data_IF_078210620894
#
_entry.id   IF_078210620894
#
_cell.length_a   1.000
_cell.length_b   1.000
_cell.length_c   1.000
_cell.angle_alpha   90.00
_cell.angle_beta   90.00
_cell.angle_gamma   90.00
#
_symmetry.space_group_name_H-M   'P 1'
#
loop_
_entity.id
_entity.type
_entity.pdbx_description
1 polymer ?
#
# COMPACT_ATOMS: atom_id res chain seq x y z
N UNK A 1 -18.42 -37.01 -14.00
CA UNK A 1 -17.30 -36.21 -14.50
C UNK A 1 -17.93 -34.78 -14.08
N UNK A 2 -16.67 -33.67 -13.11
CA UNK A 2 -17.15 -32.66 -13.03
C UNK A 2 -17.33 -31.73 -13.91
N UNK A 3 -18.99 -31.18 -14.04
CA UNK A 3 -19.40 -30.53 -15.05
C UNK A 3 -19.22 -28.71 -15.05
N UNK A 4 -18.30 -28.26 -13.95
CA UNK A 4 -18.13 -27.14 -14.01
C UNK A 4 -17.03 -26.46 -14.81
N UNK A 5 -17.50 -25.78 -15.59
CA UNK A 5 -16.55 -24.66 -15.94
C UNK A 5 -15.05 -24.14 -15.28
N UNK A 6 -14.29 -23.77 -16.38
CA UNK A 6 -13.00 -23.24 -15.30
C UNK A 6 -12.96 -22.04 -14.65
N UNK A 7 -14.21 -20.84 -15.15
CA UNK A 7 -14.20 -20.08 -13.95
C UNK A 7 -15.55 -20.22 -12.87
N UNK A 8 -16.25 -20.73 -13.62
CA UNK A 8 -17.15 -21.93 -12.21
C UNK A 8 -15.99 -22.32 -10.28
N UNK A 9 -14.65 -23.17 -11.27
CA UNK A 9 -13.85 -23.57 -10.33
C UNK A 9 -13.35 -22.72 -9.71
N UNK A 10 -13.07 -21.50 -9.98
CA UNK A 10 -12.29 -20.31 -9.63
C UNK A 10 -12.78 -19.51 -8.58
N UNK A 11 -13.74 -19.58 -9.42
CA UNK A 11 -15.38 -18.58 -8.54
C UNK A 11 -15.26 -19.61 -6.98
N UNK A 12 -15.68 -20.52 -7.23
CA UNK A 12 -15.69 -21.56 -6.02
C UNK A 12 -14.70 -21.50 -4.54
N UNK A 13 -13.48 -21.60 -5.27
CA UNK A 13 -12.33 -21.30 -4.48
C UNK A 13 -12.46 -20.37 -3.87
N UNK A 14 -12.38 -18.90 -4.74
CA UNK A 14 -12.65 -17.72 -4.14
C UNK A 14 -13.49 -17.52 -2.71
N UNK A 15 -14.77 -18.15 -3.31
CA UNK A 15 -15.89 -18.17 -2.21
C UNK A 15 -15.37 -18.98 -0.64
N UNK A 16 -14.98 -20.06 -0.97
CA UNK A 16 -14.41 -21.27 -0.22
C UNK A 16 -13.12 -20.96 0.88
N UNK A 17 -12.02 -19.85 0.31
CA UNK A 17 -10.66 -18.99 0.56
C UNK A 17 -11.81 -17.94 1.91
N UNK A 18 -12.95 -17.07 1.31
CA UNK A 18 -13.30 -15.92 1.92
C UNK A 18 -14.48 -16.68 3.07
N UNK A 19 -14.68 -17.77 3.04
CA UNK A 19 -15.35 -18.47 4.32
C UNK A 19 -14.42 -18.71 5.18
N UNK A 20 -13.32 -19.37 4.91
CA UNK A 20 -11.86 -19.85 5.67
C UNK A 20 -11.35 -18.63 6.17
N UNK A 21 -11.05 -17.38 5.85
CA UNK A 21 -10.98 -16.50 6.35
C UNK A 21 -11.58 -15.57 7.54
N UNK A 22 -12.69 -16.05 7.24
CA UNK A 22 -13.94 -15.16 8.06
C UNK A 22 -14.16 -16.13 8.87
N UNK A 23 -14.38 -17.74 9.05
CA UNK A 23 -14.59 -19.23 9.98
C UNK A 23 -13.08 -19.25 10.53
N UNK A 24 -12.34 -19.43 10.18
CA UNK A 24 -11.44 -20.00 10.60
C UNK A 24 -10.57 -19.43 12.26
N UNK A 25 -11.55 -18.36 13.23
CA UNK A 25 -11.10 -18.44 13.73
C UNK A 25 -9.79 -18.06 14.25
N UNK A 26 -8.87 -17.88 13.85
CA UNK A 26 -7.72 -16.90 13.49
C UNK A 26 -7.23 -16.28 12.18
N UNK A 27 -6.67 -15.10 12.74
CA UNK A 27 -6.48 -13.87 12.06
C UNK A 27 -5.25 -14.25 11.05
N UNK A 28 -5.44 -13.76 9.78
CA UNK A 28 -4.74 -14.97 8.40
C UNK A 28 -3.67 -12.94 8.10
N UNK A 29 -2.73 -13.68 6.90
CA UNK A 29 -2.01 -13.28 6.10
C UNK A 29 -2.31 -13.16 4.86
N UNK A 30 -2.01 -12.21 4.24
CA UNK A 30 -2.88 -11.86 2.99
C UNK A 30 -2.16 -11.10 1.88
N UNK A 31 -1.87 -11.59 0.84
CA UNK A 31 -0.79 -10.81 -0.24
C UNK A 31 -1.70 -10.30 -1.39
N UNK A 32 -1.33 -9.17 -1.67
CA UNK A 32 -2.37 -8.77 -2.52
C UNK A 32 -1.54 -8.80 -3.81
N UNK A 33 -2.20 -9.27 -5.16
CA UNK A 33 -1.20 -8.50 -6.38
C UNK A 33 -2.15 -7.58 -7.14
N UNK A 34 -0.86 -6.26 -7.47
CA UNK A 34 -1.09 -5.52 -7.88
C UNK A 34 -0.52 -4.86 -9.77
N UNK A 35 -0.93 -4.60 -10.79
CA UNK A 35 -0.46 -4.38 -11.90
C UNK A 35 -1.46 -4.19 -13.03
N UNK A 36 -0.79 -4.24 -14.08
CA UNK A 36 -1.49 -3.41 -15.44
C UNK A 36 -2.30 -5.18 -15.85
N UNK A 37 -3.12 -5.07 -16.62
CA UNK A 37 -4.01 -6.10 -17.63
C UNK A 37 -2.50 -6.76 -17.94
N UNK A 38 -2.61 -8.28 -18.45
CA UNK A 38 -1.30 -8.64 -18.88
C UNK A 38 -0.04 -8.58 -18.19
N UNK A 39 0.13 -8.02 -17.12
CA UNK A 39 1.03 -7.76 -16.53
C UNK A 39 1.82 -9.54 -15.68
N UNK A 40 1.27 -10.59 -15.92
CA UNK A 40 1.48 -11.41 -15.03
C UNK A 40 1.04 -12.02 -13.60
N UNK A 41 0.00 -11.37 -13.52
CA UNK A 41 -0.19 -11.40 -12.06
C UNK A 41 -0.99 -13.13 -11.75
N UNK A 42 -1.94 -13.08 -12.85
CA UNK A 42 -2.54 -14.63 -12.40
C UNK A 42 -1.59 -15.94 -12.56
N UNK A 43 -0.58 -15.76 -13.05
CA UNK A 43 0.40 -16.42 -13.29
C UNK A 43 1.22 -16.57 -12.66
N UNK A 44 1.74 -15.64 -11.75
CA UNK A 44 2.24 -16.05 -10.39
C UNK A 44 1.33 -16.12 -9.15
N UNK A 45 0.30 -15.82 -9.34
CA UNK A 45 -0.93 -16.76 -8.10
C UNK A 45 -0.71 -17.85 -8.43
N UNK A 46 -1.01 -18.79 -9.75
CA UNK A 46 -0.48 -20.05 -9.55
C UNK A 46 0.66 -20.45 -9.17
N UNK A 47 1.35 -20.09 -9.46
CA UNK A 47 2.93 -20.06 -9.12
C UNK A 47 3.00 -20.44 -7.51
N UNK A 48 2.53 -19.22 -7.22
CA UNK A 48 2.50 -19.36 -5.68
C UNK A 48 1.72 -20.19 -4.89
N UNK A 49 0.61 -20.52 -5.16
CA UNK A 49 -0.79 -21.42 -4.53
C UNK A 49 -0.25 -23.11 -5.11
N UNK A 50 0.12 -23.81 -6.27
CA UNK A 50 0.29 -24.58 -7.21
C UNK A 50 -1.28 -24.89 -7.81
N UNK A 51 -2.09 -23.69 -8.17
CA UNK A 51 -3.60 -23.54 -8.48
C UNK A 51 -3.77 -23.85 -10.31
N UNK A 52 -4.53 -23.44 -10.52
CA UNK A 52 -4.64 -23.61 -12.11
C UNK A 52 -6.11 -23.29 -12.76
N UNK A 53 -5.67 -22.50 -13.58
CA UNK A 53 -6.78 -21.72 -14.50
C UNK A 53 -7.20 -20.17 -14.55
N UNK A 54 -6.36 -19.67 -13.25
CA UNK A 54 -6.45 -18.29 -13.00
C UNK A 54 -5.82 -17.57 -14.57
N UNK A 55 -5.10 -18.15 -15.09
CA UNK A 55 -4.45 -17.62 -15.95
C UNK A 55 -4.48 -17.52 -17.23
N UNK A 56 -6.20 -18.16 -17.67
CA UNK A 56 -6.33 -18.36 -18.79
C UNK A 56 -7.09 -17.09 -20.14
N UNK A 57 -7.63 -16.19 -19.19
CA UNK A 57 -8.52 -15.20 -19.09
C UNK A 57 -7.75 -13.58 -18.40
N UNK A 58 -8.49 -12.73 -19.15
CA UNK A 58 -8.07 -11.46 -18.10
C UNK A 58 -8.98 -11.56 -17.13
N UNK A 59 -8.50 -11.24 -15.98
CA UNK A 59 -8.90 -11.56 -14.49
C UNK A 59 -10.44 -10.37 -14.43
N UNK A 60 -10.89 -10.04 -14.53
CA UNK A 60 -12.40 -9.37 -13.74
C UNK A 60 -13.04 -8.83 -12.99
N UNK A 61 -12.72 -10.07 -12.04
CA UNK A 61 -13.54 -10.12 -10.30
C UNK A 61 -12.08 -10.35 -9.53
N UNK A 62 -11.99 -10.36 -8.60
CA UNK A 62 -10.97 -10.64 -7.08
C UNK A 62 -11.05 -12.31 -7.29
N UNK A 63 -9.88 -12.64 -6.93
CA UNK A 63 -9.56 -14.17 -7.09
C UNK A 63 -8.84 -14.52 -6.02
N UNK A 64 -9.34 -15.03 -4.89
CA UNK A 64 -8.41 -15.53 -3.69
C UNK A 64 -8.04 -16.62 -3.69
N UNK A 65 -6.88 -17.39 -3.55
CA UNK A 65 -6.11 -18.80 -3.39
C UNK A 65 -5.76 -18.69 -1.90
N UNK A 66 -5.47 -19.93 -1.00
CA UNK A 66 -4.97 -20.31 -0.16
C UNK A 66 -3.00 -21.28 -0.61
N UNK A 67 -2.36 -20.36 -0.01
CA UNK A 67 -0.95 -20.60 0.00
C UNK A 67 -0.35 -21.54 1.54
N UNK A 68 -0.33 -22.57 1.16
CA UNK A 68 0.98 -23.04 2.49
C UNK A 68 1.97 -23.48 2.31
N UNK A 69 2.74 -22.36 2.81
CA UNK A 69 4.03 -21.97 2.26
C UNK A 69 5.16 -22.30 3.82
N UNK A 70 5.79 -23.11 3.77
CA UNK A 70 6.93 -23.74 4.87
C UNK A 70 5.96 -23.84 6.05
N UNK A 71 5.16 -24.30 6.20
CA UNK A 71 3.51 -24.81 7.62
C UNK A 71 3.19 -22.95 7.28
N UNK A 72 3.43 -22.04 6.96
CA UNK A 72 2.40 -20.85 7.18
C UNK A 72 1.58 -20.32 6.00
N UNK A 73 0.37 -20.81 6.69
CA UNK A 73 -0.78 -20.07 5.43
C UNK A 73 -1.18 -19.00 4.94
N UNK A 74 -1.19 -18.31 4.03
CA UNK A 74 -1.22 -17.06 3.27
C UNK A 74 -2.63 -16.78 2.18
N UNK A 75 -3.05 -16.14 2.31
CA UNK A 75 -3.89 -16.12 1.04
C UNK A 75 -3.76 -15.05 0.45
N UNK A 76 -3.58 -15.14 -1.10
CA UNK A 76 -3.07 -14.66 -2.39
C UNK A 76 -4.33 -13.98 -2.96
N UNK A 77 -4.42 -12.80 -2.73
CA UNK A 77 -5.24 -11.86 -3.94
C UNK A 77 -5.07 -11.53 -4.71
N UNK A 78 -5.42 -11.92 -5.73
CA UNK A 78 -5.07 -11.75 -7.64
C UNK A 78 -6.30 -10.62 -7.78
N UNK A 79 -5.69 -9.61 -8.24
CA UNK A 79 -6.53 -8.70 -8.78
C UNK A 79 -6.76 -8.43 -9.93
N UNK A 80 -8.26 -7.51 -10.82
CA UNK A 80 -8.27 -6.95 -11.60
C UNK A 80 -6.92 -6.09 -12.66
N UNK A 81 -6.61 -6.18 -13.43
CA UNK A 81 -5.41 -5.43 -13.94
C UNK A 81 -6.20 -3.61 -14.28
N UNK A 82 -5.30 -2.94 -13.43
CA UNK A 82 -5.34 -0.81 -13.75
C UNK A 82 -5.62 -0.95 -15.35
N UNK A 83 -6.52 -0.58 -15.48
CA UNK A 83 -6.58 0.03 -17.10
C UNK A 83 -7.08 1.42 -17.01
N UNK A 84 -6.10 2.41 -17.53
CA UNK A 84 -6.76 3.25 -17.49
C UNK A 84 -8.47 3.76 -17.77
N UNK A 85 -8.81 3.06 -18.30
CA UNK A 85 -10.35 2.87 -19.14
C UNK A 85 -11.36 2.76 -17.49
N UNK A 86 -11.05 1.94 -16.47
CA UNK A 86 -11.88 1.24 -15.77
C UNK A 86 -11.02 1.42 -14.44
N UNK A 87 -9.89 2.43 -14.19
CA UNK A 87 -9.21 2.48 -12.92
C UNK A 87 -9.81 2.40 -11.36
N UNK A 88 -11.08 3.24 -11.58
CA UNK A 88 -12.12 3.53 -10.53
C UNK A 88 -13.00 2.42 -9.95
N UNK A 89 -13.39 1.42 -11.09
CA UNK A 89 -13.81 0.63 -10.85
C UNK A 89 -12.63 -1.06 -10.36
N UNK A 90 -12.08 -0.71 -10.84
CA UNK A 90 -10.94 -1.67 -10.33
C UNK A 90 -10.34 -1.24 -8.73
N UNK A 91 -10.37 0.11 -8.50
CA UNK A 91 -10.28 0.33 -7.10
C UNK A 91 -11.12 0.35 -6.27
N UNK A 92 -12.41 0.31 -6.69
CA UNK A 92 -13.28 -0.47 -5.89
C UNK A 92 -13.62 -1.86 -5.52
N UNK A 93 -13.85 -2.53 -6.68
CA UNK A 93 -13.09 -4.32 -6.68
C UNK A 93 -12.55 -4.31 -5.42
N UNK A 94 -11.01 -4.11 -5.28
CA UNK A 94 -9.75 -4.39 -4.29
C UNK A 94 -10.35 -3.92 -3.06
N UNK A 95 -11.11 -2.60 -2.97
CA UNK A 95 -10.97 -2.04 -1.60
C UNK A 95 -12.22 -2.37 -0.93
N UNK A 96 -13.52 -2.79 -1.66
CA UNK A 96 -14.86 -3.73 -0.93
C UNK A 96 -13.98 -4.93 -0.54
N UNK A 97 -13.44 -5.66 -1.60
CA UNK A 97 -12.89 -6.87 -0.62
C UNK A 97 -12.05 -6.76 0.08
N UNK A 98 -11.09 -6.13 0.54
CA UNK A 98 -10.48 -5.48 1.53
C UNK A 98 -11.21 -5.11 2.81
N UNK A 99 -12.17 -4.12 2.74
CA UNK A 99 -13.31 -4.10 3.86
C UNK A 99 -13.65 -5.29 4.22
N UNK A 100 -14.09 -6.58 3.34
CA UNK A 100 -14.78 -7.06 3.83
C UNK A 100 -13.65 -8.27 4.26
N UNK A 101 -12.29 -8.66 4.41
CA UNK A 101 -11.61 -9.48 4.45
C UNK A 101 -10.90 -8.95 5.92
N UNK A 102 -10.42 -7.10 5.83
CA UNK A 102 -9.67 -6.53 7.19
C UNK A 102 -10.35 -7.29 8.63
N UNK A 103 -11.54 -7.18 8.94
CA UNK A 103 -11.18 -7.87 10.55
C UNK A 103 -10.83 -9.36 10.33
N UNK A 104 -10.66 -9.59 9.50
CA UNK A 104 -9.94 -11.40 9.90
C UNK A 104 -8.21 -11.09 9.40
N UNK A 105 -7.51 -10.11 8.88
CA UNK A 105 -6.23 -10.48 8.87
C UNK A 105 -5.77 -9.74 9.59
N UNK A 106 -4.25 -10.31 10.07
CA UNK A 106 -3.24 -10.16 10.97
C UNK A 106 -2.40 -9.18 9.89
N UNK A 107 -1.99 -9.62 9.04
CA UNK A 107 -0.82 -8.96 8.51
C UNK A 107 -0.88 -8.83 6.91
N UNK A 108 -0.64 -7.74 5.74
CA UNK A 108 -0.81 -7.54 4.76
C UNK A 108 1.07 -7.95 3.79
N UNK A 109 1.02 -7.91 2.90
CA UNK A 109 1.83 -7.96 1.60
C UNK A 109 1.44 -7.33 0.54
N UNK A 110 1.93 -6.55 -0.54
CA UNK A 110 2.07 -6.70 -1.73
C UNK A 110 3.03 -6.28 -2.45
N UNK A 111 2.48 -7.67 -3.85
CA UNK A 111 3.11 -7.55 -5.02
C UNK A 111 2.62 -6.87 -6.30
N UNK A 112 3.41 -5.85 -6.52
CA UNK A 112 3.59 -5.39 -7.57
C UNK A 112 3.86 -5.73 -8.83
N UNK A 113 2.93 -6.73 -9.87
CA UNK A 113 3.98 -7.40 -10.85
C UNK A 113 3.56 -6.42 -11.92
N UNK A 114 5.13 -6.30 -12.46
CA UNK A 114 4.92 -5.35 -14.40
C UNK A 114 5.54 -6.48 -15.03
N UNK A 115 5.30 -6.64 -16.46
CA UNK A 115 5.58 -7.16 -17.01
C UNK A 115 6.95 -6.43 -18.03
N UNK A 116 8.50 -6.92 -17.59
CA UNK A 116 9.33 -6.10 -18.46
C UNK A 116 9.52 -5.64 -19.79
N UNK A 117 9.01 -5.92 -20.85
CA UNK A 117 8.64 -5.95 -21.86
C UNK A 117 8.11 -4.67 -22.53
N UNK A 118 7.43 -4.27 -21.39
CA UNK A 118 6.76 -2.96 -21.82
C UNK A 118 7.39 -1.73 -21.41
N UNK A 119 7.56 -1.20 -22.65
CA UNK A 119 8.68 0.13 -22.82
C UNK A 119 7.27 1.10 -23.23
N UNK A 120 6.12 1.73 -23.10
CA UNK A 120 5.64 2.73 -23.28
C UNK A 120 4.78 3.47 -22.15
N UNK A 121 4.87 3.13 -21.46
CA UNK A 121 3.60 3.81 -19.83
C UNK A 121 4.52 4.45 -18.40
N UNK A 122 5.07 4.87 -19.16
CA UNK A 122 5.87 5.84 -17.72
C UNK A 122 4.59 6.34 -16.48
N UNK A 123 3.78 7.20 -17.61
CA UNK A 123 2.63 7.97 -16.74
C UNK A 123 2.13 6.99 -16.14
N UNK A 124 1.73 5.59 -16.76
CA UNK A 124 0.47 4.95 -15.80
C UNK A 124 1.10 3.66 -14.69
N UNK A 125 2.25 3.74 -15.12
CA UNK A 125 3.40 3.05 -13.96
C UNK A 125 3.91 4.14 -12.83
N UNK A 126 4.05 5.12 -13.03
CA UNK A 126 3.62 6.19 -12.03
C UNK A 126 2.49 6.34 -11.22
N UNK A 127 1.88 6.63 -11.67
CA UNK A 127 -0.04 6.42 -11.33
C UNK A 127 -0.07 5.50 -10.39
N UNK A 128 0.35 4.03 -10.74
CA UNK A 128 0.31 2.82 -9.46
C UNK A 128 1.61 3.01 -9.02
N UNK A 129 2.95 3.45 -9.04
CA UNK A 129 3.39 3.23 -7.90
C UNK A 129 3.18 4.70 -6.74
N UNK A 130 2.68 5.32 -7.54
CA UNK A 130 1.91 6.28 -6.41
C UNK A 130 1.08 5.72 -5.65
N UNK A 131 -0.16 5.20 -6.29
CA UNK A 131 -0.84 4.57 -5.51
C UNK A 131 -0.50 3.59 -4.60
N UNK A 132 0.31 2.73 -4.87
CA UNK A 132 1.05 1.67 -4.04
C UNK A 132 1.13 2.43 -2.79
N UNK A 133 2.54 3.91 -3.00
CA UNK A 133 2.86 4.71 -2.17
C UNK A 133 1.47 4.78 -0.85
N UNK A 134 0.96 5.52 -1.71
CA UNK A 134 -0.87 6.03 -0.57
C UNK A 134 -1.22 4.70 -0.48
N UNK A 135 -1.17 3.77 -0.46
CA UNK A 135 -2.13 2.56 0.05
C UNK A 135 -0.83 1.43 1.02
N UNK A 136 0.21 1.95 1.03
CA UNK A 136 1.34 0.96 1.62
C UNK A 136 1.27 2.44 2.59
N UNK A 137 1.54 3.41 2.39
CA UNK A 137 2.35 4.15 3.47
C UNK A 137 4.12 3.87 3.19
N UNK A 138 4.78 5.15 4.24
CA UNK A 138 6.30 4.87 3.79
C UNK A 138 6.80 5.12 5.13
N UNK A 139 5.82 3.89 6.32
CA UNK A 139 6.46 3.26 7.34
C UNK A 139 7.37 2.32 7.46
N UNK A 140 6.96 1.29 6.57
CA UNK A 140 7.20 0.28 5.96
C UNK A 140 7.07 -0.69 4.90
N UNK A 141 7.90 -0.10 3.62
CA UNK A 141 7.24 -0.47 2.44
C UNK A 141 8.36 -1.98 1.99
N UNK A 142 8.96 -2.37 3.27
CA UNK A 142 9.69 -3.91 3.10
C UNK A 142 8.49 -4.85 2.90
N UNK A 143 7.22 -4.97 3.01
CA UNK A 143 5.96 -5.33 2.54
C UNK A 143 6.07 -5.18 0.78
N UNK A 144 5.96 -4.45 0.31
CA UNK A 144 5.64 -3.86 -0.81
C UNK A 144 7.14 -4.59 -2.05
N UNK A 145 6.93 -6.03 -2.72
CA UNK A 145 8.04 -6.29 -3.59
C UNK A 145 7.33 -5.96 -5.24
N UNK A 146 8.48 -5.16 -5.86
CA UNK A 146 8.17 -5.16 -7.30
C UNK A 146 8.58 -6.02 -7.58
N UNK A 147 7.54 -7.09 -8.64
CA UNK A 147 7.88 -8.16 -9.15
C UNK A 147 7.87 -7.95 -10.67
N UNK A 148 9.24 -8.50 -11.61
CA UNK A 148 9.15 -8.28 -12.81
C UNK A 148 8.77 -9.33 -13.14
N UNK A 149 7.96 -9.73 -14.43
CA UNK A 149 8.00 -11.11 -15.19
C UNK A 149 7.97 -11.04 -16.54
N UNK A 150 7.89 -11.51 -17.51
CA UNK A 150 8.20 -12.17 -19.11
C UNK A 150 10.04 -12.09 -18.89
N UNK A 151 10.51 -12.57 -19.09
CA UNK A 151 11.76 -12.40 -18.33
C UNK A 151 12.49 -13.50 -19.09
N UNK A 152 11.71 -14.22 -20.36
CA UNK A 152 12.08 -14.97 -21.53
C UNK A 152 13.06 -14.13 -22.80
N UNK A 153 14.21 -14.54 -22.75
CA UNK A 153 15.10 -13.89 -24.07
C UNK A 153 15.86 -15.26 -25.06
N UNK A 154 16.13 -14.60 -26.22
CA UNK A 154 16.05 -15.82 -27.29
C UNK A 154 17.56 -15.17 -27.95
N UNK A 155 17.89 -14.22 -27.54
CA UNK A 155 19.33 -13.40 -27.72
C UNK A 155 19.60 -12.66 -26.59
N UNK A 156 20.96 -12.08 -26.81
CA UNK A 156 21.98 -11.03 -26.56
C UNK A 156 21.18 -9.34 -26.16
N UNK A 157 21.14 -9.09 -27.88
CA UNK A 157 20.32 -8.24 -27.70
C UNK A 157 18.84 -8.06 -27.13
N UNK A 158 17.82 -8.56 -26.80
CA UNK A 158 16.77 -9.01 -26.09
C UNK A 158 17.03 -8.71 -24.46
N UNK A 159 17.78 -9.59 -24.08
CA UNK A 159 18.56 -9.56 -22.76
C UNK A 159 19.04 -8.00 -22.03
N UNK A 160 19.50 -7.39 -23.52
CA UNK A 160 19.99 -6.29 -23.11
C UNK A 160 18.96 -5.32 -22.98
N UNK A 161 18.08 -5.17 -24.11
CA UNK A 161 16.82 -4.35 -24.34
C UNK A 161 16.03 -4.46 -23.11
N UNK A 162 15.69 -5.48 -21.86
CA UNK A 162 15.05 -5.88 -21.17
C UNK A 162 15.66 -5.38 -19.82
N UNK A 163 16.84 -5.54 -19.85
CA UNK A 163 17.75 -4.95 -18.84
C UNK A 163 17.70 -3.03 -19.27
N UNK A 164 17.71 -2.67 -20.25
CA UNK A 164 17.64 -1.46 -20.19
C UNK A 164 16.24 -0.96 -19.78
N UNK A 165 15.16 -1.92 -20.39
CA UNK A 165 13.95 -0.82 -19.85
C UNK A 165 13.78 -1.53 -18.34
N UNK A 166 14.59 -2.53 -17.28
CA UNK A 166 14.37 -2.39 -15.90
C UNK A 166 15.37 -0.92 -15.32
N UNK A 167 16.16 -0.80 -16.16
CA UNK A 167 17.29 0.17 -15.55
C UNK A 167 16.22 1.95 -15.63
N UNK A 168 15.27 1.75 -16.46
CA UNK A 168 14.60 2.65 -16.48
C UNK A 168 13.29 3.42 -15.78
N UNK A 169 13.05 1.68 -15.09
CA UNK A 169 12.29 1.93 -13.83
C UNK A 169 13.00 2.24 -12.53
N UNK A 170 13.91 2.24 -12.29
CA UNK A 170 14.59 2.52 -10.92
C UNK A 170 14.14 3.85 -10.24
N UNK A 171 13.86 5.30 -11.49
CA UNK A 171 13.35 6.28 -11.20
C UNK A 171 12.41 6.51 -10.46
N UNK A 172 11.39 5.66 -11.55
CA UNK A 172 9.87 5.25 -10.20
C UNK A 172 9.43 5.05 -9.41
N UNK A 173 10.80 3.58 -8.92
CA UNK A 173 10.27 2.96 -8.31
C UNK A 173 11.04 3.14 -6.91
N UNK A 174 12.18 4.16 -7.38
CA UNK A 174 13.06 5.31 -6.37
C UNK A 174 12.74 5.65 -4.94
N UNK A 175 11.65 6.04 -4.66
CA UNK A 175 10.95 6.20 -3.45
C UNK A 175 10.62 5.28 -2.63
N UNK A 176 10.07 4.06 -3.19
CA UNK A 176 9.69 2.69 -2.42
C UNK A 176 11.03 1.76 -2.32
N UNK A 177 12.04 1.97 -2.92
CA UNK A 177 13.29 1.02 -2.81
C UNK A 177 13.79 1.69 -2.15
N UNK A 178 13.93 3.18 -2.27
CA UNK A 178 15.28 3.81 -1.52
C UNK A 178 14.54 3.75 0.57
N UNK A 179 13.15 3.18 0.78
CA UNK A 179 12.84 2.88 2.11
C UNK A 179 12.62 1.49 2.48
N UNK A 180 13.26 0.68 1.47
CA UNK A 180 13.25 -0.89 1.38
C UNK A 180 12.42 -2.14 1.28
N UNK A 181 11.55 -0.96 -0.16
CA UNK A 181 10.87 -2.27 -0.90
C UNK A 181 11.84 -3.32 -1.69
N UNK A 182 11.80 -4.11 -1.79
CA UNK A 182 12.31 -5.02 -2.77
C UNK A 182 12.07 -5.56 -3.85
N UNK A 183 12.87 -5.94 -5.08
CA UNK A 183 13.00 -6.43 -6.13
C UNK A 183 12.93 -7.84 -6.35
N UNK A 184 11.70 -8.92 -7.30
CA UNK A 184 11.93 -9.91 -7.41
C UNK A 184 12.02 -10.02 -8.91
N UNK A 185 12.80 -11.20 -9.69
CA UNK A 185 12.45 -10.82 -11.18
C UNK A 185 11.94 -12.84 -11.53
N UNK A 186 10.81 -12.77 -11.67
CA UNK A 186 10.04 -13.77 -11.88
C UNK A 186 10.06 -14.51 -13.17
N UNK A 187 11.12 -15.68 -13.20
CA UNK A 187 11.83 -16.08 -14.88
C UNK A 187 12.94 -15.66 -14.87
N UNK A 188 13.81 -15.13 -13.73
CA UNK A 188 15.02 -14.61 -14.39
C UNK A 188 15.75 -15.36 -12.93
N UNK A 189 17.02 -15.95 -13.11
CA UNK A 189 17.93 -16.60 -12.16
C UNK A 189 19.32 -16.03 -12.77
N UNK A 190 19.82 -14.96 -11.78
CA UNK A 190 21.00 -14.11 -11.90
C UNK A 190 21.57 -13.85 -13.59
N UNK A 191 21.97 -14.98 -14.19
CA UNK A 191 22.12 -14.78 -15.54
C UNK A 191 21.18 -15.60 -16.72
N UNK A 192 20.89 -16.70 -16.20
CA UNK A 192 19.76 -17.43 -17.09
C UNK A 192 18.32 -16.66 -16.76
N UNK A 193 17.34 -17.47 -18.05
CA UNK A 193 16.12 -17.68 -17.72
C UNK A 193 15.68 -18.57 -17.47
N UNK A 194 14.43 -18.56 -16.88
CA UNK A 194 13.98 -19.74 -16.53
C UNK A 194 12.54 -19.68 -17.41
N UNK A 195 12.09 -20.73 -18.41
CA UNK A 195 11.44 -20.49 -19.63
C UNK A 195 10.15 -21.04 -18.66
N UNK A 196 8.85 -20.63 -18.76
CA UNK A 196 7.92 -20.39 -18.46
C UNK A 196 6.88 -22.22 -19.20
N UNK A 197 7.12 -22.82 -20.06
CA UNK A 197 6.42 -23.66 -20.50
C UNK A 197 7.61 -25.16 -20.31
N UNK A 198 8.65 -25.12 -20.33
CA UNK A 198 9.89 -26.07 -19.75
C UNK A 198 9.91 -25.88 -18.04
N UNK A 199 9.90 -25.30 -17.17
CA UNK A 199 10.86 -25.18 -15.90
C UNK A 199 9.47 -24.65 -14.71
N UNK A 200 8.44 -24.80 -14.85
CA UNK A 200 7.35 -24.40 -14.45
C UNK A 200 7.32 -24.71 -12.67
N UNK A 201 7.78 -26.23 -12.75
CA UNK A 201 7.83 -26.04 -11.06
C UNK A 201 9.05 -25.51 -10.64
N UNK A 202 10.40 -25.39 -11.27
CA UNK A 202 11.54 -24.42 -10.85
C UNK A 202 10.83 -23.22 -10.57
N UNK A 203 10.24 -22.65 -11.56
CA UNK A 203 8.85 -21.14 -11.33
C UNK A 203 8.30 -21.38 -10.09
N UNK A 204 7.60 -21.56 -9.66
CA UNK A 204 6.68 -22.28 -8.34
C UNK A 204 7.53 -22.36 -7.42
N UNK A 205 8.56 -22.78 -7.50
CA UNK A 205 9.09 -23.06 -6.52
C UNK A 205 9.69 -21.80 -5.91
N UNK A 206 10.74 -21.17 -7.15
CA UNK A 206 10.83 -19.56 -6.50
C UNK A 206 10.00 -19.01 -6.34
N UNK A 207 8.93 -19.07 -6.78
CA UNK A 207 7.69 -17.90 -6.20
C UNK A 207 7.79 -18.09 -4.77
N UNK A 208 7.49 -18.99 -4.23
CA UNK A 208 7.46 -19.65 -3.05
C UNK A 208 8.31 -19.05 -2.10
N UNK A 209 9.60 -19.37 -2.66
CA UNK A 209 10.72 -18.88 -2.05
C UNK A 209 10.69 -17.39 -1.32
N UNK A 210 10.33 -16.80 -2.83
CA UNK A 210 10.26 -14.84 -2.44
C UNK A 210 8.89 -15.11 -1.87
N UNK A 211 8.38 -15.43 -1.45
CA UNK A 211 7.03 -15.34 -0.79
C UNK A 211 7.78 -15.73 0.77
N UNK A 212 8.65 -16.55 0.91
CA UNK A 212 8.93 -16.72 2.40
C UNK A 212 10.12 -15.93 2.69
N UNK A 213 10.94 -15.62 2.03
CA UNK A 213 11.67 -15.08 1.82
C UNK A 213 11.57 -13.05 2.27
N UNK A 214 10.50 -12.80 1.72
CA UNK A 214 10.11 -11.63 1.91
C UNK A 214 9.16 -11.30 2.98
N UNK A 215 8.02 -12.20 3.20
CA UNK A 215 7.21 -12.07 4.47
C UNK A 215 7.11 -12.54 5.40
N UNK A 216 7.82 -14.26 5.71
CA UNK A 216 7.62 -14.96 6.35
C UNK A 216 8.53 -14.44 8.00
N UNK A 217 8.26 -14.68 9.11
CA UNK A 217 9.12 -13.91 10.46
C UNK A 217 9.25 -12.53 10.15
N UNK A 218 8.70 -12.08 9.32
CA UNK A 218 8.11 -10.40 9.14
C UNK A 218 6.99 -10.01 10.38
N UNK A 219 7.55 -8.85 11.26
CA UNK A 219 6.60 -8.39 11.93
C UNK A 219 4.97 -7.95 11.09
N UNK A 220 4.10 -8.35 11.86
CA UNK A 220 2.49 -7.55 11.16
C UNK A 220 2.89 -5.99 10.85
N UNK A 221 2.58 -6.03 9.27
CA UNK A 221 1.83 -4.53 8.63
C UNK A 221 0.51 -4.64 8.60
N UNK A 222 0.33 -3.16 8.63
CA UNK A 222 -1.07 -2.83 8.85
C UNK A 222 -1.07 -1.85 7.62
N UNK A 223 -0.87 -1.65 5.85
CA UNK A 223 -0.83 -0.65 5.03
C UNK A 223 -2.06 0.28 5.72
N UNK A 224 -1.18 1.84 5.21
CA UNK A 224 -1.61 2.68 5.51
C UNK A 224 -3.03 3.13 5.08
N UNK A 225 -3.60 2.46 4.11
CA UNK A 225 -5.03 2.82 3.61
C UNK A 225 -5.89 1.58 4.00
N UNK A 226 -5.57 0.58 4.93
CA UNK A 226 -6.04 -0.25 5.96
C UNK A 226 -6.21 0.64 7.29
N UNK A 227 -5.40 0.95 7.89
CA UNK A 227 -5.35 2.14 9.03
C UNK A 227 -6.10 2.81 8.88
N UNK A 228 -6.28 3.70 7.48
CA UNK A 228 -7.81 4.90 7.42
C UNK A 228 -9.14 3.86 7.55
N UNK A 229 -8.98 3.13 6.97
CA UNK A 229 -10.77 2.53 6.95
C UNK A 229 -10.92 2.28 8.44
N UNK A 230 -9.57 1.58 9.28
CA UNK A 230 -9.71 1.71 10.86
C UNK A 230 -10.28 2.43 11.77
N UNK A 231 -9.69 3.88 10.96
CA UNK A 231 -10.00 5.24 12.11
C UNK A 231 -11.43 5.65 10.96
N UNK A 232 -12.17 4.77 10.26
CA UNK A 232 -13.40 5.43 10.47
C UNK A 232 -13.57 6.10 8.48
N UNK A 233 -12.49 6.32 8.04
CA UNK A 233 -12.20 7.09 6.50
C UNK A 233 -13.07 5.93 5.74
N UNK A 234 -14.25 7.17 4.75
CA UNK A 234 -14.84 6.37 3.95
C UNK A 234 -13.51 6.29 2.56
N UNK A 235 -14.08 5.01 2.12
CA UNK A 235 -12.75 4.85 1.19
C UNK A 235 -12.30 5.33 0.12
N UNK A 236 -12.99 6.23 -0.66
CA UNK A 236 -12.70 7.98 -1.45
C UNK A 236 -12.17 9.14 -0.86
N UNK A 237 -11.73 8.96 0.52
CA UNK A 237 -11.06 10.35 1.32
C UNK A 237 -10.33 9.54 2.16
N UNK A 238 -9.28 8.31 1.47
CA UNK A 238 -8.83 7.62 2.08
C UNK A 238 -7.25 8.28 1.09
N UNK A 239 -6.11 8.53 1.37
CA UNK A 239 -4.98 9.26 1.04
C UNK A 239 -5.04 8.34 -0.24
N UNK A 240 -5.22 7.21 -0.51
CA UNK A 240 -5.18 6.23 -2.21
C UNK A 240 -6.19 6.35 -2.54
N UNK A 241 -7.79 6.70 -2.11
CA UNK A 241 -8.57 7.12 -2.51
C UNK A 241 -8.33 8.04 -3.71
N UNK A 242 -8.21 9.22 -2.78
CA UNK A 242 -8.10 10.68 -3.47
C UNK A 242 -7.69 10.52 -4.57
N UNK A 243 -6.52 9.85 -5.07
CA UNK A 243 -5.80 9.58 -6.10
C UNK A 243 -6.24 9.13 -7.47
N UNK A 244 -7.21 8.71 -7.56
CA UNK A 244 -8.55 7.99 -8.71
C UNK A 244 -9.31 9.41 -9.17
N UNK A 245 -9.40 10.24 -8.62
CA UNK A 245 -10.70 11.40 -8.67
C UNK A 245 -11.66 11.02 -8.21
N UNK A 246 -11.74 10.65 -6.90
CA UNK A 246 -13.11 9.83 -6.74
C UNK A 246 -13.79 11.16 -5.73
N UNK A 247 -14.04 12.59 -6.03
CA UNK A 247 -14.71 13.54 -5.19
C UNK A 247 -15.51 13.06 -4.62
N UNK A 248 -16.06 13.37 -3.15
CA UNK A 248 -17.25 13.02 -2.91
C UNK A 248 -18.56 13.07 -3.98
N UNK A 249 -19.14 12.50 -4.33
CA UNK A 249 -20.59 12.34 -4.78
C UNK A 249 -21.53 13.53 -3.84
N UNK A 250 -22.00 14.69 -4.28
CA UNK A 250 -22.76 14.89 -3.68
C UNK A 250 -23.95 13.92 -2.78
N UNK A 251 -24.37 13.68 -2.27
CA UNK A 251 -25.17 13.23 -1.98
C UNK A 251 -26.59 13.54 -2.05
N UNK A 252 -27.30 12.29 -3.05
CA UNK A 252 -28.14 12.62 -3.50
C UNK A 252 -29.23 13.33 -2.54
N UNK A 253 -30.12 15.18 -3.06
CA UNK A 253 -30.38 15.70 -2.22
C UNK A 253 -31.55 15.30 -1.37
N UNK A 254 -31.36 15.32 0.04
CA UNK A 254 -32.09 14.81 0.64
C UNK A 254 -33.71 14.84 0.68
N UNK A 255 -34.38 14.11 0.40
CA UNK A 255 -35.91 14.75 0.37
C UNK A 255 -36.63 15.11 1.02
N UNK A 256 -37.00 16.31 0.98
CA UNK A 256 -37.39 17.57 1.94
C UNK A 256 -37.87 16.54 2.86
N UNK A 257 -37.91 16.75 3.89
CA UNK A 257 -39.12 16.66 5.60
C UNK A 257 -40.23 16.75 5.11
N UNK A 258 -41.48 16.16 5.09
CA UNK A 258 -42.55 17.48 4.86
C UNK A 258 -42.70 18.48 5.91
N UNK A 259 -43.33 19.38 5.58
CA UNK A 259 -43.14 20.78 6.10
C UNK A 259 -44.67 20.45 7.15
N UNK A 260 -43.98 20.89 8.10
CA UNK A 260 -45.35 20.66 9.49
C UNK A 260 -46.23 21.58 8.52
N UNK A 261 -47.71 21.26 8.89
CA UNK A 261 -48.49 21.89 8.58
C UNK A 261 -48.89 22.71 9.87
N UNK A 262 -49.01 24.16 10.01
CA UNK A 262 -49.03 25.59 10.79
C UNK A 262 -50.13 25.50 10.77
N UNK A 263 -51.73 24.78 11.03
CA UNK A 263 -52.93 25.36 11.47
C UNK A 263 -52.87 26.82 11.79
N UNK A 264 -53.04 28.34 11.49
CA UNK A 264 -52.82 29.64 12.17
C UNK A 264 -54.47 29.65 12.36
N UNK A 265 -54.82 29.91 13.83
CA UNK A 265 -56.17 29.98 14.19
C UNK A 265 -55.67 30.95 15.43
N UNK A 266 -56.46 31.88 15.08
CA UNK A 266 -57.05 33.17 15.91
C UNK A 266 -56.44 34.03 16.21
N UNK A 267 -56.34 35.18 16.08
CA UNK A 267 -56.10 36.40 16.52
C UNK A 267 -55.87 36.26 18.25
N UNK A 268 -55.45 37.29 19.10
CA UNK A 268 -55.89 38.40 19.86
C UNK A 268 -54.85 38.81 20.34
N UNK A 269 -54.79 40.47 20.47
CA UNK A 269 -54.04 41.62 20.64
C UNK A 269 -54.28 41.82 22.30
N UNK A 270 -52.28 41.87 22.64
CA UNK A 270 -52.06 42.89 23.94
C UNK A 270 -51.04 43.35 23.89
N UNK A 271 -51.34 44.96 23.96
CA UNK A 271 -50.41 45.97 24.04
C UNK A 271 -49.53 45.98 25.36
N UNK A 272 -48.06 45.76 25.68
CA UNK A 272 -48.13 46.99 26.66
C UNK A 272 -46.08 46.34 26.81
N UNK A 273 -45.62 47.38 27.09
CA UNK A 273 -44.11 47.30 27.50
C UNK A 273 -43.46 46.34 28.62
N UNK A 274 -42.44 46.26 28.38
CA UNK A 274 -41.72 46.09 29.51
C UNK A 274 -40.64 45.05 29.05
N UNK A 275 -38.92 45.48 29.72
CA UNK A 275 -37.59 44.74 29.15
C UNK A 275 -37.82 44.21 30.82
N UNK A 276 -36.96 42.92 31.09
CA UNK A 276 -36.29 42.68 32.25
C UNK A 276 -35.03 42.15 31.57
N UNK A 277 -33.70 42.81 31.70
CA UNK A 277 -32.84 42.60 32.50
C UNK A 277 -32.35 41.35 33.16
N UNK A 278 -31.36 40.53 32.53
CA UNK A 278 -30.38 40.14 33.63
C UNK A 278 -30.54 38.84 34.58
N UNK A 279 -30.69 37.65 34.55
CA UNK A 279 -30.54 36.64 35.41
C UNK A 279 -29.18 35.85 35.31
N UNK A 280 -28.13 36.57 36.19
CA UNK A 280 -26.75 36.15 36.30
C UNK A 280 -26.91 34.50 37.23
N UNK A 281 -26.20 33.85 36.17
CA UNK A 281 -25.77 32.44 37.18
C UNK A 281 -24.27 32.26 37.26
N UNK A 282 -23.86 32.69 38.74
CA UNK A 282 -22.41 32.81 39.00
C UNK A 282 -21.75 31.33 38.92
N UNK A 283 -20.49 31.72 39.21
CA UNK A 283 -19.62 30.56 38.62
C UNK A 283 -17.99 31.26 39.68
N UNK A 284 -18.09 30.76 41.05
CA UNK A 284 -16.40 31.45 41.81
C UNK A 284 -15.86 31.18 41.05
N UNK A 285 -14.51 31.74 41.10
CA UNK A 285 -13.33 31.34 40.59
C UNK A 285 -12.18 32.21 40.26
N UNK A 286 -11.19 32.31 40.12
CA UNK A 286 -9.93 33.54 40.48
C UNK A 286 -10.07 34.26 39.11
N UNK A 287 -10.36 35.69 39.07
CA UNK A 287 -10.19 36.19 37.73
C UNK A 287 -7.61 36.25 37.57
N UNK A 288 -7.99 35.74 36.04
CA UNK A 288 -6.62 36.14 35.53
C UNK A 288 -7.01 36.93 34.62
N UNK A 289 -6.66 37.84 34.35
CA UNK A 289 -6.69 39.56 33.17
C UNK A 289 -5.91 38.56 32.01
N UNK A 290 -6.76 38.89 31.29
CA UNK A 290 -6.67 38.39 29.29
C UNK A 290 -6.87 40.07 28.60
N UNK A 291 -5.72 40.34 28.80
CA UNK A 291 -5.14 41.55 27.53
C UNK A 291 -5.58 41.08 26.32
N UNK A 292 -6.25 42.49 25.71
CA UNK A 292 -6.90 41.70 24.28
C UNK A 292 -5.96 40.82 23.00
N UNK A 293 -6.22 39.89 22.59
CA UNK A 293 -5.82 38.96 21.48
C UNK A 293 -6.38 39.55 20.70
N UNK A 294 -5.99 39.88 19.30
CA UNK A 294 -6.60 40.29 18.35
C UNK A 294 -6.71 38.62 17.55
N UNK A 295 -7.74 38.43 16.93
CA UNK A 295 -7.75 37.10 16.29
C UNK A 295 -7.58 37.70 14.87
N UNK A 296 -6.70 36.59 13.84
CA UNK A 296 -6.55 36.81 12.42
C UNK A 296 -6.79 35.59 11.70
N UNK A 297 -7.61 35.67 11.29
CA UNK A 297 -8.56 34.92 10.21
C UNK A 297 -8.17 34.91 8.97
N UNK A 298 -7.64 33.94 8.42
CA UNK A 298 -7.38 33.47 7.11
C UNK A 298 -8.40 33.42 6.05
N UNK A 299 -8.58 33.63 4.37
CA UNK A 299 -9.75 33.92 4.18
C UNK A 299 -10.27 31.96 3.63
N UNK A 300 -9.55 30.88 4.27
CA UNK A 300 -9.98 29.72 4.16
C UNK A 300 -10.61 29.70 5.42
N UNK A 301 -11.17 30.42 6.55
CA UNK A 301 -11.70 30.38 7.89
C UNK A 301 -11.14 29.14 8.74
N UNK A 302 -9.45 29.08 8.64
CA UNK A 302 -8.72 28.36 9.88
C UNK A 302 -8.00 29.56 10.64
N UNK A 303 -8.43 28.73 12.04
CA UNK A 303 -8.40 29.74 13.05
C UNK A 303 -7.07 29.20 13.55
N UNK A 304 -5.85 29.36 13.58
CA UNK A 304 -4.45 29.14 14.21
C UNK A 304 -4.28 29.77 15.64
N UNK A 305 -4.48 29.04 16.67
CA UNK A 305 -3.73 29.54 18.15
C UNK A 305 -2.46 29.37 17.99
N UNK A 306 -1.61 30.47 18.09
CA UNK A 306 0.24 30.97 18.02
C UNK A 306 -0.08 30.38 19.58
N UNK A 307 1.04 29.36 20.24
CA UNK A 307 1.53 29.06 21.30
C UNK A 307 2.63 29.71 21.34
N UNK A 308 3.25 30.37 22.65
CA UNK A 308 4.33 30.74 22.63
C UNK A 308 5.32 29.33 23.20
N UNK A 309 6.58 29.33 22.27
CA UNK A 309 7.41 28.56 22.19
C UNK A 309 7.88 28.65 23.68
N UNK A 310 7.90 27.23 24.53
CA UNK A 310 8.61 27.11 25.69
C UNK A 310 10.06 27.80 25.47
N UNK A 311 10.41 28.49 26.62
CA UNK A 311 11.74 28.75 27.02
C UNK A 311 12.66 27.52 27.16
N UNK A 312 13.97 27.49 26.29
CA UNK A 312 14.81 26.20 26.59
C UNK A 312 16.17 27.53 27.43
N UNK A 313 16.34 26.61 28.21
CA UNK A 313 17.59 26.82 29.16
C UNK A 313 18.79 26.96 28.86
N UNK A 314 19.74 27.93 28.56
CA UNK A 314 20.89 27.45 28.12
C UNK A 314 21.79 26.45 28.39
N UNK A 315 22.70 25.61 27.69
CA UNK A 315 23.38 24.14 28.20
C UNK A 315 24.23 24.63 28.72
N UNK A 316 24.90 24.04 30.00
CA UNK A 316 25.93 24.27 30.51
C UNK A 316 27.05 23.96 29.72
N UNK A 317 28.02 24.76 29.71
CA UNK A 317 29.39 24.68 29.18
C UNK A 317 30.35 23.71 29.49
N UNK A 318 30.60 22.64 28.65
CA UNK A 318 31.34 21.57 28.75
C UNK A 318 33.33 21.97 28.59
N UNK A 319 33.60 21.63 29.85
CA UNK A 319 35.16 21.84 29.94
C UNK A 319 35.85 21.16 28.81
N UNK A 320 36.70 21.39 28.46
CA UNK A 320 37.52 20.34 27.73
C UNK A 320 38.33 19.91 28.59
N UNK A 321 38.49 18.20 28.33
CA UNK A 321 39.68 17.86 28.74
C UNK A 321 41.09 17.40 27.77
N UNK A 322 42.00 17.23 28.30
CA UNK A 322 43.37 17.51 27.50
C UNK A 322 43.42 16.39 25.80
N UNK A 323 43.94 16.53 24.97
CA UNK A 323 45.03 15.60 24.33
C UNK A 323 46.25 14.62 25.14
N UNK A 324 45.56 13.59 24.80
CA UNK A 324 46.85 12.70 25.05
C UNK A 324 46.60 11.83 23.70
N UNK A 325 47.34 11.77 22.81
CA UNK A 325 47.46 11.11 21.68
C UNK A 325 48.12 9.69 21.89
N UNK A 326 47.15 9.07 21.08
CA UNK A 326 47.65 7.36 20.68
C UNK A 326 47.85 6.93 19.01
N UNK A 327 48.97 6.95 18.63
CA UNK A 327 49.09 6.50 17.34
C UNK A 327 49.23 5.32 17.27
N UNK A 328 47.97 4.72 16.53
CA UNK A 328 48.24 3.26 16.19
C UNK A 328 48.38 3.20 14.39
N UNK A 329 49.74 2.63 14.08
CA UNK A 329 49.93 2.72 13.25
C UNK A 329 49.35 1.36 12.16
N UNK A 330 48.66 1.59 11.76
CA UNK A 330 48.20 0.08 10.33
C UNK A 330 49.40 -0.15 9.58
N UNK A 331 50.45 -1.16 9.70
CA UNK A 331 51.26 -1.65 8.64
C UNK A 331 50.79 -2.28 7.69
N UNK A 332 50.76 -2.01 6.74
CA UNK A 332 50.45 -2.47 5.25
C UNK A 332 52.26 -3.25 5.04
N UNK A 333 51.92 -4.59 5.19
CA UNK A 333 52.63 -5.31 4.47
C UNK A 333 52.94 -5.61 2.98
N UNK A 334 53.13 -4.81 2.35
CA UNK A 334 53.69 -5.19 0.91
C UNK A 334 55.15 -6.32 0.33
N UNK A 335 55.10 -7.22 0.35
CA UNK A 335 56.31 -8.30 -0.31
C UNK A 335 56.14 -7.88 -1.55
N UNK A 336 57.24 -7.69 -2.67
CA UNK A 336 57.42 -8.52 -3.96
C UNK A 336 57.99 -9.21 -4.63
N UNK A 337 57.47 -10.11 -5.67
CA UNK A 337 58.51 -10.31 -6.62
C UNK A 337 59.56 -11.83 -6.68
N UNK A 338 58.55 -12.88 -7.31
CA UNK A 338 60.11 -13.81 -7.63
C UNK A 338 59.33 -15.09 -8.93
N UNK A 339 59.85 -14.82 -9.84
CA UNK A 339 59.58 -15.03 -11.41
C UNK A 339 60.51 -16.27 -11.90
N UNK A 340 59.75 -17.38 -12.85
CA UNK A 340 60.21 -18.33 -13.58
C UNK A 340 60.92 -19.80 -12.62
N UNK A 341 60.84 -20.35 -13.13
CA UNK A 341 60.34 -21.50 -14.41
C UNK A 341 59.92 -22.75 -14.65
N UNK A 342 59.34 -23.36 -15.89
CA UNK A 342 59.75 -24.07 -16.95
C UNK A 342 58.50 -25.26 -16.14
N UNK A 343 58.31 -26.20 -17.29
CA UNK A 343 57.68 -27.26 -17.65
C UNK A 343 58.95 -28.24 -18.37
N UNK A 344 58.43 -29.87 -18.47
CA UNK A 344 58.33 -30.48 -19.38
C UNK A 344 56.65 -30.33 -20.37
#
# INVERSE_FOLDING_TARGET
>A
MDTHSVAERVAQRTKDCLSLIKDGGTMVDIIILIGRPGAGKSSLLEDITGTTGHSQDVTSKIQIEEALINGHKYFIMDTPGFDAKDEQETFYKITDTIQEVRPYARSWGLLYVSNITESRFHRTEEKLVNFITQFSGTDNPSKVVFVTTHWEWHSDQEKANKMGLLNGRGGVWNTLLSHGAQIYHHGRDLQNSIFWYTDRATMAQRARDMVRQYYENKEPWIPLFVHHLDLGFATHLTAAGSLFGLLPQTPPPKAEAPKPNFFVSGFYWIRDNILPTSVGVSFEGPMVNLESRHLNVNPLGLVSVVSPAPCVPPAPQMRHPQRQGNAFRYSISSKPGSKLWDRP
#
